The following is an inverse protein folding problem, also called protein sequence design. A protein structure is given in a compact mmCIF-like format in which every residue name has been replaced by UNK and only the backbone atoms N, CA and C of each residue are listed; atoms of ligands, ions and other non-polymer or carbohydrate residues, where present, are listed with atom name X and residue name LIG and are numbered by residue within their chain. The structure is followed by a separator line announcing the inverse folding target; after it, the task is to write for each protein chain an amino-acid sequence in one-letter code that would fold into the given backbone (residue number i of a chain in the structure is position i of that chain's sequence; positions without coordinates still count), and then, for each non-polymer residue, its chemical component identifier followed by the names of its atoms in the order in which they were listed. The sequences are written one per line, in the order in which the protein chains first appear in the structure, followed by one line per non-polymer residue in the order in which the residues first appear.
data_IF_794228246042
#
_entry.id   IF_794228246042
#
_cell.length_a   1.000
_cell.length_b   1.000
_cell.length_c   1.000
_cell.angle_alpha   90.00
_cell.angle_beta   90.00
_cell.angle_gamma   90.00
#
_symmetry.space_group_name_H-M   'P 1'
#
loop_
_entity.id
_entity.type
_entity.pdbx_description
1 polymer ?
#
# COMPACT_ATOMS: atom_id res chain seq x y z
N UNK A 1 -1.21 -8.98 -4.97
CA UNK A 1 -1.64 -8.62 -3.63
C UNK A 1 -1.23 -9.39 -2.50
N UNK A 2 -0.32 -9.08 -1.30
CA UNK A 2 0.32 -9.78 -0.68
C UNK A 2 -0.14 -8.71 1.16
N UNK A 3 -0.76 -9.62 1.91
CA UNK A 3 -1.23 -9.10 3.14
C UNK A 3 0.02 -8.98 3.76
N UNK A 4 1.66 -9.46 4.08
CA UNK A 4 2.49 -9.35 4.46
C UNK A 4 2.64 -10.24 5.88
N UNK A 5 1.89 -10.64 6.21
CA UNK A 5 1.98 -11.28 8.02
C UNK A 5 3.31 -12.28 7.97
N UNK A 6 3.52 -13.22 7.23
CA UNK A 6 3.93 -14.30 7.26
C UNK A 6 5.73 -14.17 6.43
N UNK A 7 6.29 -13.04 7.26
CA UNK A 7 8.10 -12.40 6.53
C UNK A 7 8.56 -12.49 7.47
N UNK A 8 9.26 -13.82 8.21
CA UNK A 8 10.08 -13.56 9.06
C UNK A 8 10.81 -12.54 9.28
N UNK A 9 11.67 -12.27 8.28
CA UNK A 9 12.90 -11.83 8.62
C UNK A 9 13.04 -9.74 8.21
N UNK A 10 11.28 -9.44 7.31
CA UNK A 10 11.53 -8.64 6.43
C UNK A 10 10.26 -7.62 6.89
N UNK A 11 10.37 -5.80 6.80
CA UNK A 11 9.22 -5.50 7.01
C UNK A 11 8.24 -5.88 5.65
N UNK A 12 6.63 -5.91 6.19
CA UNK A 12 5.85 -6.12 4.81
C UNK A 12 6.15 -5.41 3.89
N UNK A 13 6.70 -4.15 4.36
CA UNK A 13 7.01 -3.38 2.80
C UNK A 13 8.39 -4.17 1.94
N UNK A 14 9.42 -4.45 2.43
CA UNK A 14 10.92 -4.87 1.97
C UNK A 14 10.10 -6.36 1.28
N UNK A 15 9.40 -7.20 1.71
CA UNK A 15 8.73 -8.39 1.23
C UNK A 15 8.05 -8.10 0.12
N UNK A 16 7.22 -6.92 0.43
CA UNK A 16 6.20 -6.73 -0.92
C UNK A 16 7.07 -6.28 -2.49
N UNK A 17 8.30 -5.45 -1.89
CA UNK A 17 8.82 -5.04 -2.82
C UNK A 17 10.05 -6.08 -3.75
N UNK A 18 10.59 -6.43 -2.59
CA UNK A 18 10.90 -7.96 -3.30
C UNK A 18 10.05 -9.22 -4.02
N UNK A 19 9.06 -9.41 -3.83
CA UNK A 19 8.08 -10.25 -4.29
C UNK A 19 7.58 -9.50 -5.95
N UNK A 20 7.13 -7.72 -5.72
CA UNK A 20 6.57 -7.28 -6.85
C UNK A 20 7.43 -6.65 -7.83
N UNK A 21 8.77 -6.29 -7.63
CA UNK A 21 9.70 -5.70 -8.17
C UNK A 21 10.08 -6.93 -9.37
N UNK A 22 9.62 -5.76 -10.83
CA UNK A 22 10.03 -6.22 -11.95
C UNK A 22 9.28 -7.71 -12.25
N UNK A 23 8.12 -7.95 -11.79
CA UNK A 23 7.25 -8.92 -11.90
C UNK A 23 5.17 -8.12 -12.09
N UNK A 24 5.21 -6.88 -11.71
CA UNK A 24 3.84 -6.38 -11.87
C UNK A 24 3.72 -4.71 -12.12
N UNK A 25 3.05 -4.08 -12.78
CA UNK A 25 2.81 -2.80 -12.50
C UNK A 25 2.84 -2.01 -11.45
N UNK A 26 1.32 -2.55 -10.50
CA UNK A 26 0.84 -2.39 -9.35
C UNK A 26 1.36 -3.53 -8.07
N UNK A 27 1.80 -3.53 -7.06
CA UNK A 27 2.05 -4.15 -6.14
C UNK A 27 1.07 -3.49 -4.60
N UNK A 28 0.48 -4.18 -4.24
CA UNK A 28 -0.53 -3.87 -3.63
C UNK A 28 -0.40 -4.73 -2.10
N UNK A 29 0.48 -4.35 -0.82
CA UNK A 29 0.29 -4.66 0.53
C UNK A 29 -0.17 -4.11 1.39
N UNK A 30 -0.34 -4.69 2.53
CA UNK A 30 -0.76 -4.30 4.17
C UNK A 30 -0.23 -4.91 4.97
N UNK A 31 -0.37 -4.98 6.62
CA UNK A 31 0.06 -5.81 7.32
C UNK A 31 0.74 -4.82 8.69
N UNK A 32 1.58 -3.57 8.08
CA UNK A 32 1.51 -2.71 8.58
C UNK A 32 0.62 -1.30 8.99
N UNK A 33 -0.26 -1.44 8.39
CA UNK A 33 -1.83 -0.01 8.92
C UNK A 33 -0.85 0.59 8.11
N UNK A 34 -0.12 1.12 7.87
CA UNK A 34 1.25 2.23 7.36
C UNK A 34 0.56 2.81 5.74
N UNK A 35 0.35 3.71 5.67
CA UNK A 35 -0.33 3.88 4.07
C UNK A 35 1.11 4.43 3.41
N UNK A 36 1.09 4.40 2.07
CA UNK A 36 2.42 4.34 1.53
C UNK A 36 1.35 4.45 -0.02
N UNK A 37 2.07 5.10 -0.97
CA UNK A 37 2.27 4.99 -2.17
C UNK A 37 4.00 5.59 -2.90
N UNK A 38 3.96 4.71 -3.53
CA UNK A 38 5.42 5.23 -3.75
C UNK A 38 5.57 3.97 -4.84
N UNK A 39 6.31 5.33 -6.15
CA UNK A 39 7.19 4.68 -7.16
C UNK A 39 8.25 3.72 -7.05
N UNK A 40 8.79 2.96 -7.54
CA UNK A 40 10.05 1.84 -7.51
C UNK A 40 10.31 1.38 -9.22
N UNK A 41 11.28 2.52 -9.69
CA UNK A 41 11.64 1.77 -10.90
C UNK A 41 9.69 2.02 -11.86
N UNK A 42 9.41 1.08 -12.33
CA UNK A 42 9.21 1.43 -13.01
C UNK A 42 7.49 0.76 -12.72
N UNK A 43 7.34 0.66 -11.47
CA UNK A 43 6.41 -0.30 -10.93
C UNK A 43 5.75 0.39 -9.55
N UNK A 44 4.36 0.55 -9.41
CA UNK A 44 3.96 1.46 -8.26
C UNK A 44 3.32 0.29 -6.72
N UNK A 45 4.07 0.78 -5.88
CA UNK A 45 4.18 -0.14 -4.56
C UNK A 45 2.90 0.28 -3.81
N UNK A 46 2.01 0.19 -3.40
CA UNK A 46 1.08 0.83 -2.34
C UNK A 46 0.50 -0.02 -0.95
N UNK A 47 0.06 0.75 -0.31
CA UNK A 47 -0.55 0.11 0.69
C UNK A 47 -1.79 1.39 1.72
N UNK A 48 -3.07 0.72 1.06
CA UNK A 48 -4.21 1.59 1.82
C UNK A 48 -3.88 2.51 3.07
N UNK A 49 -3.14 1.50 4.10
CA UNK A 49 -3.30 1.29 5.57
C UNK A 49 -4.08 0.92 5.87
N UNK A 50 -5.52 1.70 7.07
CA UNK A 50 -6.70 1.00 7.71
C UNK A 50 -7.31 1.96 8.11
N UNK A 51 -8.41 1.45 7.29
CA UNK A 51 -10.12 2.15 7.17
C UNK A 51 -10.40 1.80 9.07
N UNK A 52 -10.18 0.61 10.07
CA UNK A 52 -10.90 0.35 11.35
C UNK A 52 -9.39 0.51 12.54
N UNK A 53 -8.60 0.16 11.56
CA UNK A 53 -7.45 -0.02 13.02
C UNK A 53 -6.34 0.49 12.54
N UNK A 54 -5.98 1.68 13.31
CA UNK A 54 -5.29 2.12 13.25
C UNK A 54 -3.39 1.98 14.06
N UNK A 55 -2.22 1.63 13.93
CA UNK A 55 -1.17 1.28 15.17
C UNK A 55 -0.56 2.46 15.40
N UNK A 56 -0.30 3.51 14.54
CA UNK A 56 0.79 4.58 15.10
C UNK A 56 0.40 5.45 13.80
N UNK A 57 -0.57 5.38 13.16
CA UNK A 57 -0.73 6.79 12.18
C UNK A 57 -2.40 7.87 12.98
N UNK A 58 -2.20 8.57 12.45
CA UNK A 58 -3.06 9.95 12.93
C UNK A 58 -4.88 9.64 12.88
N UNK A 59 -4.96 9.15 11.26
CA UNK A 59 -5.42 9.03 10.97
C UNK A 59 -5.97 7.65 10.04
N UNK A 60 -7.24 7.03 9.72
CA UNK A 60 -7.47 6.00 9.68
C UNK A 60 -7.47 6.38 7.96
N UNK A 61 -7.29 5.25 7.20
CA UNK A 61 -7.10 5.33 5.61
C UNK A 61 -7.85 4.33 4.91
N UNK A 62 -7.70 4.31 3.27
CA UNK A 62 -8.29 3.70 2.20
C UNK A 62 -7.43 4.12 1.22
N UNK A 63 -7.23 3.60 0.39
CA UNK A 63 -7.18 3.23 -1.54
C UNK A 63 -8.21 3.22 -2.06
N UNK A 64 -7.83 4.67 -3.59
CA UNK A 64 -8.53 4.15 -4.32
C UNK A 64 -7.81 4.52 -6.02
N UNK A 65 -7.93 2.58 -6.52
CA UNK A 65 -7.18 2.86 -7.77
C UNK A 65 -8.10 3.26 -9.09
N UNK A 66 -7.30 3.97 -9.73
CA UNK A 66 -8.12 4.03 -10.56
C UNK A 66 -7.29 3.47 -12.17
N UNK A 67 -8.30 2.67 -13.05
CA UNK A 67 -7.22 1.30 -13.57
C UNK A 67 -8.03 1.86 -15.18
N UNK A 68 -7.66 2.33 -16.15
CA UNK A 68 -8.05 2.28 -17.67
C UNK A 68 -6.49 1.34 -18.44
N UNK A 69 -6.50 1.20 -19.51
CA UNK A 69 -5.76 0.51 -20.58
C UNK A 69 -4.58 1.15 -20.75
N UNK A 70 -4.09 2.07 -20.35
CA UNK A 70 -2.92 3.30 -20.43
C UNK A 70 -2.30 3.57 -19.65
N UNK A 71 -3.20 3.22 -18.22
CA UNK A 71 -2.39 4.04 -16.61
C UNK A 71 -3.21 2.84 -15.34
N UNK A 72 -2.73 3.42 -14.49
CA UNK A 72 -2.86 3.26 -12.97
C UNK A 72 -2.02 4.23 -12.05
N UNK A 73 -3.39 4.38 -11.54
CA UNK A 73 -3.08 5.33 -10.62
C UNK A 73 -3.73 5.17 -9.03
N UNK A 74 -3.14 5.51 -8.44
CA UNK A 74 -3.52 5.60 -6.89
C UNK A 74 -4.01 6.74 -5.61
N UNK A 75 -4.68 7.04 -5.09
CA UNK A 75 -5.40 7.71 -4.39
C UNK A 75 -5.16 7.16 -2.83
N UNK A 76 -4.52 7.65 -2.00
CA UNK A 76 -4.31 7.53 -0.97
C UNK A 76 -5.61 8.42 0.21
N UNK A 77 -6.80 7.85 0.56
CA UNK A 77 -7.89 9.02 1.33
C UNK A 77 -7.36 9.09 2.56
N UNK A 78 -7.52 9.74 3.46
CA UNK A 78 -7.61 9.62 4.74
C UNK A 78 -9.19 10.01 5.16
N UNK A 79 -9.36 9.85 6.50
CA UNK A 79 -10.74 9.95 7.41
C UNK A 79 -10.70 11.31 7.56
N UNK A 80 -11.73 12.55 7.68
CA UNK A 80 -11.47 13.68 8.26
C UNK A 80 -11.17 13.20 9.61
N UNK A 81 -10.75 14.13 10.50
CA UNK A 81 -10.08 13.99 11.83
C UNK A 81 -11.50 14.75 12.44
N UNK A 82 -12.11 14.05 13.13
CA UNK A 82 -13.03 14.94 14.14
C UNK A 82 -12.50 16.08 14.20
N UNK A 83 -13.08 17.33 14.67
CA UNK A 83 -12.02 18.61 15.38
C UNK A 83 -12.30 18.61 16.78
#
# INVERSE_FOLDING_TARGET
MMHGHDVDRLTARQAAEREFRCVVDLGIFGHSHRPLSTWIDDFLLFNPGSATSKRWEPQFSYGLLHIDRESVEADLRFYPTLQ
#
